data_IF_189009178332
#
_entry.id   IF_189009178332
#
_cell.length_a   1.000
_cell.length_b   1.000
_cell.length_c   1.000
_cell.angle_alpha   90.00
_cell.angle_beta   90.00
_cell.angle_gamma   90.00
#
_symmetry.space_group_name_H-M   'P 1'
#
loop_
_entity.id
_entity.type
_entity.pdbx_description
1 polymer ?
#
# COMPACT_ATOMS: atom_id res chain seq x y z
N UNK A 1 -5.74 -27.78 -33.70
CA UNK A 1 -6.43 -27.09 -32.25
C UNK A 1 -6.14 -25.80 -32.56
N UNK A 2 -6.43 -24.80 -32.95
CA UNK A 2 -6.31 -23.22 -33.24
C UNK A 2 -6.53 -22.78 -32.26
N UNK A 3 -5.95 -22.22 -31.33
CA UNK A 3 -6.33 -21.01 -30.11
C UNK A 3 -7.15 -20.11 -30.26
N UNK A 4 -8.30 -19.63 -29.96
CA UNK A 4 -8.93 -18.63 -30.24
C UNK A 4 -8.89 -18.03 -29.36
N UNK A 5 -8.14 -16.34 -29.27
CA UNK A 5 -8.13 -15.37 -28.19
C UNK A 5 -9.26 -14.02 -28.79
N UNK A 6 -9.59 -13.55 -27.77
CA UNK A 6 -10.20 -12.08 -28.23
C UNK A 6 -9.96 -11.74 -27.83
N UNK A 7 -9.93 -10.10 -28.46
CA UNK A 7 -8.95 -8.63 -27.65
C UNK A 7 -10.31 -8.14 -28.33
N UNK A 8 -10.73 -6.85 -27.48
CA UNK A 8 -11.77 -6.11 -27.29
C UNK A 8 -11.11 -4.96 -27.64
N UNK A 9 -11.72 -3.76 -28.56
CA UNK A 9 -11.38 -2.63 -28.82
C UNK A 9 -12.42 -2.16 -29.06
N UNK A 10 -12.81 -0.42 -28.19
CA UNK A 10 -13.61 0.45 -28.28
C UNK A 10 -15.50 -0.49 -28.29
N UNK A 11 -15.52 -1.56 -27.47
CA UNK A 11 -16.73 -2.51 -27.32
C UNK A 11 -16.87 -3.50 -28.41
N UNK A 12 -15.79 -3.41 -29.71
CA UNK A 12 -15.66 -4.36 -30.60
C UNK A 12 -14.81 -5.66 -29.98
N UNK A 13 -14.76 -7.26 -30.42
CA UNK A 13 -14.24 -7.87 -30.18
C UNK A 13 -13.72 -8.30 -31.45
N UNK A 14 -12.05 -8.53 -31.56
CA UNK A 14 -11.44 -9.20 -32.29
C UNK A 14 -10.94 -10.86 -31.98
N UNK A 15 -11.07 -11.18 -33.04
CA UNK A 15 -10.62 -12.72 -33.09
C UNK A 15 -9.24 -12.68 -33.45
N UNK A 16 -8.39 -13.47 -32.46
CA UNK A 16 -6.97 -13.93 -32.90
C UNK A 16 -7.08 -14.86 -32.84
N UNK A 17 -6.05 -15.52 -33.65
CA UNK A 17 -6.17 -17.04 -34.09
C UNK A 17 -4.13 -17.29 -34.13
N UNK A 18 -3.49 -18.30 -33.45
CA UNK A 18 -2.39 -17.99 -33.76
C UNK A 18 -1.92 -19.34 -34.23
N UNK A 19 -0.59 -18.87 -35.55
CA UNK A 19 -0.60 -19.36 -36.46
C UNK A 19 1.02 -19.45 -36.65
N UNK A 20 1.90 -20.25 -36.42
CA UNK A 20 3.38 -20.29 -36.15
C UNK A 20 3.88 -20.13 -35.15
N UNK A 21 3.05 -19.64 -33.87
CA UNK A 21 3.52 -19.26 -32.79
C UNK A 21 3.29 -17.46 -33.00
N UNK A 22 2.86 -17.16 -33.93
CA UNK A 22 2.85 -15.54 -34.37
C UNK A 22 1.12 -15.38 -34.29
N UNK A 23 0.61 -13.90 -33.40
CA UNK A 23 -0.68 -13.78 -33.55
C UNK A 23 -1.45 -13.40 -34.96
N UNK A 24 -2.47 -14.02 -35.74
CA UNK A 24 -2.91 -13.97 -36.95
C UNK A 24 -4.36 -13.23 -36.36
N UNK A 25 -5.55 -11.84 -37.42
CA UNK A 25 -6.42 -11.07 -36.56
C UNK A 25 -7.59 -11.54 -37.53
N UNK A 26 -8.63 -12.02 -37.45
CA UNK A 26 -9.38 -12.22 -38.13
C UNK A 26 -10.12 -11.01 -38.82
N UNK A 27 -9.48 -11.34 -40.52
CA UNK A 27 -9.58 -10.04 -41.31
C UNK A 27 -11.18 -9.46 -41.16
N UNK A 28 -12.17 -10.09 -41.18
CA UNK A 28 -13.68 -9.35 -41.10
C UNK A 28 -13.89 -8.68 -40.42
N UNK A 29 -13.68 -9.42 -38.90
CA UNK A 29 -13.30 -8.29 -37.26
C UNK A 29 -12.78 -6.87 -37.73
N UNK A 30 -11.48 -7.11 -38.31
CA UNK A 30 -10.46 -5.80 -38.23
C UNK A 30 -11.58 -5.06 -39.04
N UNK A 31 -11.93 -5.41 -40.58
CA UNK A 31 -12.72 -4.50 -41.31
C UNK A 31 -13.79 -4.25 -41.04
N UNK A 32 -14.45 -4.71 -40.05
CA UNK A 32 -15.50 -4.28 -39.26
C UNK A 32 -14.71 -2.84 -38.13
N UNK A 33 -14.12 -2.73 -37.30
CA UNK A 33 -13.73 -2.10 -36.34
C UNK A 33 -13.10 -1.03 -37.66
N UNK A 34 -12.75 -0.95 -38.35
CA UNK A 34 -12.03 0.13 -39.47
C UNK A 34 -13.49 0.69 -40.32
N UNK A 35 -14.68 0.32 -40.04
CA UNK A 35 -15.54 0.32 -41.17
C UNK A 35 -15.07 0.66 -42.81
N UNK A 36 -14.72 -0.39 -43.33
CA UNK A 36 -14.47 -0.54 -44.54
C UNK A 36 -15.16 -1.40 -45.01
N UNK A 37 -16.19 -0.52 -46.05
CA UNK A 37 -17.32 -0.89 -46.63
C UNK A 37 -17.65 -2.38 -47.29
N UNK A 38 -16.36 -2.41 -48.32
CA UNK A 38 -15.51 -3.55 -49.19
C UNK A 38 -14.68 -4.27 -48.32
N UNK A 39 -14.75 -5.57 -47.25
CA UNK A 39 -13.85 -6.26 -46.77
C UNK A 39 -13.18 -7.15 -48.23
N UNK A 40 -13.62 -7.63 -48.78
CA UNK A 40 -12.80 -8.34 -49.84
C UNK A 40 -11.81 -7.29 -50.68
N UNK A 41 -12.26 -5.85 -51.18
CA UNK A 41 -11.30 -4.90 -51.67
C UNK A 41 -9.84 -4.75 -50.65
N UNK A 42 -10.18 -4.29 -49.44
CA UNK A 42 -9.50 -4.55 -48.14
C UNK A 42 -8.33 -5.21 -48.29
N UNK A 43 -8.94 -6.72 -47.93
CA UNK A 43 -8.20 -7.97 -48.32
C UNK A 43 -7.24 -8.33 -49.59
N UNK A 44 -7.73 -7.58 -50.75
CA UNK A 44 -7.42 -7.96 -52.11
C UNK A 44 -6.11 -7.09 -52.17
N UNK A 45 -5.93 -5.73 -51.15
CA UNK A 45 -4.45 -4.83 -51.33
C UNK A 45 -3.56 -5.63 -50.08
N UNK A 46 -3.86 -6.30 -49.35
CA UNK A 46 -2.50 -7.26 -49.12
C UNK A 46 -2.09 -8.23 -49.25
N UNK A 47 -0.78 -8.45 -49.08
CA UNK A 47 -0.02 -9.20 -49.74
C UNK A 47 0.03 -10.53 -49.51
N UNK A 48 0.35 -11.67 -50.29
CA UNK A 48 0.20 -12.86 -50.28
C UNK A 48 0.62 -13.57 -48.68
N UNK A 49 1.80 -12.76 -48.03
CA UNK A 49 2.16 -13.19 -46.95
C UNK A 49 1.55 -12.07 -45.92
N UNK A 50 0.75 -11.41 -45.77
CA UNK A 50 -0.22 -10.57 -44.79
C UNK A 50 -1.56 -11.26 -45.24
N UNK A 51 -1.95 -12.13 -45.89
CA UNK A 51 -3.23 -12.66 -45.51
C UNK A 51 -3.37 -14.18 -45.72
N UNK A 52 -3.82 -15.32 -44.97
CA UNK A 52 -4.04 -16.64 -44.94
C UNK A 52 -5.42 -17.37 -44.28
N UNK A 53 -5.87 -17.77 -45.43
CA UNK A 53 -6.90 -18.75 -45.25
C UNK A 53 -7.11 -19.41 -43.77
N UNK A 54 -7.19 -19.44 -42.42
CA UNK A 54 -7.35 -20.30 -41.58
C UNK A 54 -8.99 -20.71 -41.21
N UNK A 55 -8.95 -22.20 -40.49
CA UNK A 55 -10.26 -22.77 -40.11
C UNK A 55 -10.45 -22.24 -38.55
N UNK A 56 -11.58 -21.99 -38.70
CA UNK A 56 -11.82 -20.93 -37.13
C UNK A 56 -13.27 -22.26 -36.62
N UNK A 57 -12.94 -23.00 -35.73
CA UNK A 57 -13.93 -23.68 -34.91
C UNK A 57 -14.92 -22.82 -34.31
N UNK A 58 -16.22 -22.47 -34.29
CA UNK A 58 -16.91 -21.79 -33.00
C UNK A 58 -16.47 -22.61 -31.43
N UNK A 59 -16.55 -22.10 -30.62
CA UNK A 59 -16.57 -22.37 -29.33
C UNK A 59 -17.34 -23.64 -29.17
N UNK A 60 -18.55 -23.14 -29.90
CA UNK A 60 -19.96 -24.60 -29.44
C UNK A 60 -19.31 -26.02 -30.62
N UNK A 61 -17.97 -26.23 -31.06
CA UNK A 61 -17.47 -26.87 -31.84
C UNK A 61 -18.31 -27.91 -32.68
N UNK A 62 -19.52 -26.85 -33.66
CA UNK A 62 -20.41 -27.82 -34.49
C UNK A 62 -20.61 -26.99 -35.44
N UNK A 63 -19.30 -26.11 -36.13
CA UNK A 63 -19.14 -25.66 -37.50
C UNK A 63 -17.84 -25.07 -37.95
N UNK A 64 -17.15 -25.42 -38.62
CA UNK A 64 -15.88 -25.00 -39.17
C UNK A 64 -15.86 -24.16 -40.11
N UNK A 65 -15.54 -22.78 -40.22
CA UNK A 65 -15.84 -21.72 -41.06
C UNK A 65 -14.47 -21.42 -41.85
N UNK A 66 -14.02 -21.49 -43.30
CA UNK A 66 -12.57 -21.09 -43.50
C UNK A 66 -13.15 -19.32 -43.66
N UNK A 67 -12.41 -19.03 -42.47
CA UNK A 67 -12.43 -17.39 -42.41
C UNK A 67 -10.50 -16.60 -43.13
N UNK A 68 -10.68 -15.55 -43.62
CA UNK A 68 -9.35 -14.92 -43.70
C UNK A 68 -9.01 -14.16 -42.65
N UNK A 69 -7.59 -14.80 -42.03
CA UNK A 69 -6.67 -14.04 -41.29
C UNK A 69 -6.10 -13.24 -41.73
N UNK A 70 -5.15 -12.23 -41.03
CA UNK A 70 -4.57 -10.88 -41.43
C UNK A 70 -3.15 -11.03 -40.48
N UNK A 71 -1.89 -11.04 -41.06
CA UNK A 71 -0.83 -10.88 -39.72
C UNK A 71 -0.97 -9.42 -39.61
N UNK A 72 -0.09 -9.45 -38.08
CA UNK A 72 0.55 -8.12 -37.93
C UNK A 72 0.51 -7.17 -38.60
N UNK A 73 1.77 -6.94 -39.31
CA UNK A 73 1.78 -6.14 -40.78
C UNK A 73 0.45 -5.81 -42.09
N UNK A 74 -0.46 -6.48 -41.66
CA UNK A 74 -1.25 -6.52 -42.80
C UNK A 74 -2.22 -5.58 -41.79
N UNK A 75 -2.75 -5.93 -40.85
CA UNK A 75 -3.22 -5.30 -39.91
C UNK A 75 -2.93 -3.47 -39.92
N UNK A 76 -1.52 -3.70 -39.66
CA UNK A 76 -1.00 -2.23 -39.71
C UNK A 76 -1.09 -1.58 -40.79
N UNK A 77 -1.25 -2.26 -41.97
CA UNK A 77 -1.39 -1.55 -43.78
C UNK A 77 -2.93 -0.96 -43.73
N UNK A 78 -3.97 -1.64 -43.06
CA UNK A 78 -5.23 -1.43 -43.07
C UNK A 78 -5.43 -0.10 -42.21
N UNK A 79 -4.97 -0.29 -41.18
CA UNK A 79 -4.94 0.80 -40.30
C UNK A 79 -4.46 1.99 -40.75
N UNK A 80 -3.27 2.21 -41.62
CA UNK A 80 -2.40 3.29 -42.11
C UNK A 80 -3.04 3.96 -43.30
N UNK A 81 -4.00 2.74 -43.57
CA UNK A 81 -4.63 3.36 -44.85
C UNK A 81 -6.41 3.90 -44.77
N UNK A 82 -6.80 3.58 -43.23
CA UNK A 82 -8.02 3.95 -43.05
C UNK A 82 -8.32 5.38 -42.31
N UNK A 83 -9.69 6.44 -42.61
CA UNK A 83 -9.79 7.46 -42.02
C UNK A 83 -10.32 7.46 -40.80
N UNK A 84 -10.42 6.78 -40.21
CA UNK A 84 -11.55 6.60 -38.57
C UNK A 84 -10.64 7.25 -37.62
N UNK A 85 -11.43 8.16 -37.00
CA UNK A 85 -10.63 8.70 -35.73
C UNK A 85 -9.79 7.99 -34.72
N UNK A 86 -10.19 6.21 -34.75
CA UNK A 86 -9.58 6.01 -33.93
C UNK A 86 -8.35 5.41 -34.58
N UNK A 87 -8.15 5.71 -35.74
CA UNK A 87 -6.71 4.52 -36.55
C UNK A 87 -6.12 5.96 -36.57
N UNK A 88 -6.78 7.39 -36.61
CA UNK A 88 -6.03 8.52 -37.12
C UNK A 88 -5.17 8.81 -35.57
N UNK A 89 -5.96 8.75 -34.35
CA UNK A 89 -4.94 8.73 -33.05
C UNK A 89 -4.21 7.88 -32.87
N UNK A 90 -4.04 6.41 -33.58
CA UNK A 90 -2.97 5.00 -33.21
C UNK A 90 -1.73 5.80 -34.30
N UNK A 91 -2.27 6.14 -35.76
CA UNK A 91 -1.30 6.76 -36.53
C UNK A 91 -0.55 7.91 -35.76
N UNK A 92 -1.06 8.86 -35.21
CA UNK A 92 -0.67 10.00 -34.24
C UNK A 92 0.57 9.77 -33.05
N UNK A 93 -0.02 8.54 -32.25
CA UNK A 93 0.68 8.17 -31.38
C UNK A 93 1.83 7.22 -31.60
N UNK A 94 2.01 6.25 -32.80
CA UNK A 94 2.82 5.94 -33.58
C UNK A 94 4.29 6.78 -33.97
N UNK A 95 3.87 7.92 -34.61
CA UNK A 95 4.54 9.33 -35.13
C UNK A 95 5.29 9.78 -34.40
N UNK A 96 4.83 10.07 -33.24
CA UNK A 96 5.29 11.40 -32.55
C UNK A 96 5.98 10.61 -31.07
N UNK A 97 5.41 9.32 -30.80
CA UNK A 97 5.67 8.70 -29.27
C UNK A 97 6.35 7.53 -29.75
N UNK A 98 6.20 6.66 -30.07
CA UNK A 98 6.72 5.01 -30.64
C UNK A 98 7.68 5.44 -31.64
N UNK A 99 7.64 6.09 -33.11
CA UNK A 99 9.03 5.86 -33.46
C UNK A 99 10.19 6.55 -33.48
N UNK A 100 9.68 7.84 -32.74
CA UNK A 100 10.75 8.62 -32.13
C UNK A 100 11.70 8.49 -30.52
N UNK A 101 10.72 7.59 -29.99
CA UNK A 101 11.35 6.77 -28.62
C UNK A 101 12.25 5.96 -29.25
N UNK A 102 11.80 4.30 -30.52
CA UNK A 102 12.60 3.80 -30.69
C UNK A 102 13.99 4.18 -31.55
N UNK A 103 13.80 5.51 -32.17
CA UNK A 103 15.05 6.35 -32.88
C UNK A 103 16.12 6.81 -31.62
N UNK A 104 15.17 7.70 -31.06
CA UNK A 104 16.15 8.21 -29.40
C UNK A 104 16.96 7.11 -28.78
N UNK A 105 16.34 5.59 -28.17
CA UNK A 105 16.63 4.99 -27.29
C UNK A 105 16.81 3.87 -27.19
N UNK A 106 16.35 2.98 -28.52
CA UNK A 106 16.48 1.89 -29.16
C UNK A 106 15.71 1.22 -29.07
N UNK A 107 14.54 1.45 -28.02
CA UNK A 107 13.00 0.78 -27.48
C UNK A 107 12.05 1.69 -27.39
N UNK A 108 11.22 1.15 -27.37
CA UNK A 108 9.70 2.26 -26.39
C UNK A 108 9.05 0.88 -25.96
N UNK A 109 8.93 1.45 -24.70
CA UNK A 109 8.25 0.89 -23.44
C UNK A 109 7.22 1.36 -23.38
N UNK A 110 6.11 0.59 -23.88
CA UNK A 110 4.74 1.27 -23.13
C UNK A 110 4.70 1.45 -22.04
N UNK A 111 4.00 3.12 -21.76
CA UNK A 111 3.47 3.29 -20.29
C UNK A 111 2.91 1.91 -19.99
N UNK A 112 3.26 1.37 -19.10
CA UNK A 112 2.66 0.53 -18.43
C UNK A 112 1.59 0.78 -17.41
N UNK A 113 0.14 1.00 -17.61
CA UNK A 113 -1.08 1.08 -16.74
C UNK A 113 -0.38 0.61 -15.81
N UNK A 114 0.18 1.22 -14.58
CA UNK A 114 0.28 0.61 -13.02
C UNK A 114 -0.77 0.14 -12.54
N UNK A 115 -0.62 -1.22 -12.84
CA UNK A 115 -1.23 -2.85 -12.57
C UNK A 115 -0.59 -2.61 -11.09
N UNK A 116 -0.89 -1.70 -9.97
CA UNK A 116 -0.71 -1.87 -8.44
C UNK A 116 0.06 -3.14 -8.41
N UNK A 117 1.08 -3.11 -8.17
CA UNK A 117 2.45 -3.80 -7.85
C UNK A 117 1.67 -4.82 -6.69
N UNK A 118 0.66 -5.62 -7.21
CA UNK A 118 0.08 -6.91 -6.16
C UNK A 118 1.29 -8.01 -6.48
N UNK A 119 3.02 -7.87 -6.46
CA UNK A 119 3.83 -8.55 -6.09
C UNK A 119 3.32 -8.77 -4.31
N UNK A 120 2.60 -9.84 -3.60
CA UNK A 120 2.59 -9.86 -2.15
C UNK A 120 4.14 -9.65 -1.79
N UNK A 121 4.43 -8.89 -0.35
CA UNK A 121 5.35 -8.34 0.02
C UNK A 121 5.94 -9.36 0.27
N UNK A 122 6.04 -10.62 0.71
CA UNK A 122 6.81 -11.85 0.70
C UNK A 122 7.86 -11.79 -0.52
N UNK A 123 7.85 -11.44 -1.35
CA UNK A 123 8.58 -11.56 -2.89
C UNK A 123 9.88 -10.54 -2.66
N UNK A 124 9.55 -9.91 -2.09
CA UNK A 124 10.78 -8.24 -1.78
C UNK A 124 11.99 -9.10 -1.46
N UNK A 125 13.19 -8.99 -2.01
CA UNK A 125 14.21 -9.05 -1.40
C UNK A 125 15.19 -8.42 -0.57
N UNK A 126 16.00 -8.71 0.18
CA UNK A 126 16.04 -7.02 1.69
C UNK A 126 16.76 -6.09 0.95
N UNK A 127 17.35 -6.21 0.07
CA UNK A 127 18.29 -4.85 -0.54
C UNK A 127 16.72 -4.01 -1.10
N UNK A 128 16.23 -4.44 -2.09
CA UNK A 128 14.78 -4.05 -2.29
C UNK A 128 13.87 -3.13 -1.15
N UNK A 129 13.82 -4.06 0.17
CA UNK A 129 12.84 -3.51 1.26
C UNK A 129 13.89 -2.42 1.62
N UNK A 130 14.93 -2.60 1.95
CA UNK A 130 16.08 -1.52 2.15
C UNK A 130 15.74 0.04 1.24
N UNK A 131 16.05 -0.44 0.34
CA UNK A 131 15.71 0.53 -0.79
C UNK A 131 14.48 1.46 -0.97
N UNK A 132 13.63 0.83 -0.64
CA UNK A 132 12.44 1.84 -0.86
C UNK A 132 11.99 2.60 0.67
N UNK A 133 12.27 1.98 1.77
CA UNK A 133 12.64 2.20 2.90
C UNK A 133 13.22 3.36 3.40
N UNK A 134 14.23 3.37 2.75
CA UNK A 134 15.17 4.47 2.55
C UNK A 134 14.89 5.44 1.34
N UNK A 135 14.26 5.66 0.80
CA UNK A 135 13.36 6.38 -0.64
C UNK A 135 12.67 6.78 0.68
N UNK A 136 11.37 6.25 1.10
CA UNK A 136 10.31 6.84 1.76
C UNK A 136 10.91 8.07 2.58
N UNK A 137 12.06 7.83 3.80
CA UNK A 137 12.20 8.35 5.31
C UNK A 137 12.98 9.65 3.95
N UNK A 138 13.30 10.00 2.62
CA UNK A 138 14.14 10.78 2.24
C UNK A 138 12.94 11.52 1.70
N UNK A 139 11.95 10.92 1.36
CA UNK A 139 10.46 11.79 1.09
C UNK A 139 10.12 12.26 2.06
N UNK A 140 9.52 12.08 3.52
CA UNK A 140 9.34 12.29 4.54
C UNK A 140 10.71 13.46 5.20
N UNK A 141 11.73 13.30 4.84
CA UNK A 141 12.66 14.60 5.36
C UNK A 141 12.26 15.92 4.37
N UNK A 142 12.20 15.44 2.63
CA UNK A 142 12.13 16.67 2.16
C UNK A 142 10.61 17.16 2.30
N UNK A 143 9.69 16.58 2.10
CA UNK A 143 8.18 16.59 1.76
C UNK A 143 7.59 16.67 2.87
N UNK A 144 7.76 15.93 4.01
CA UNK A 144 6.76 15.58 4.97
C UNK A 144 6.13 14.62 5.45
N UNK A 145 5.74 14.14 6.19
CA UNK A 145 4.57 12.62 6.44
C UNK A 145 3.64 12.49 5.65
N UNK A 146 3.02 13.37 4.95
CA UNK A 146 1.61 13.09 4.73
C UNK A 146 1.87 12.66 3.04
N UNK A 147 3.45 13.18 2.33
CA UNK A 147 4.06 12.86 0.96
C UNK A 147 4.36 11.48 1.49
N UNK A 148 5.37 11.52 2.39
CA UNK A 148 5.76 10.28 2.68
C UNK A 148 4.66 8.83 2.60
N UNK A 149 3.55 8.85 3.50
CA UNK A 149 2.47 8.27 3.40
C UNK A 149 2.25 8.01 1.81
N UNK A 150 1.92 8.79 1.56
CA UNK A 150 1.26 8.72 -0.32
C UNK A 150 2.12 8.36 -1.18
N UNK A 151 3.30 8.35 -0.71
CA UNK A 151 4.87 7.34 -1.93
C UNK A 151 4.58 6.00 -1.08
N UNK A 152 4.46 5.61 0.16
CA UNK A 152 4.46 4.18 0.13
C UNK A 152 3.22 3.58 0.09
N UNK A 153 2.23 4.30 -0.22
CA UNK A 153 0.94 3.73 -0.56
C UNK A 153 0.99 3.41 -2.31
N UNK A 154 1.76 3.49 -2.36
CA UNK A 154 2.56 3.08 -4.07
C UNK A 154 3.89 2.56 -4.41
N UNK A 155 4.13 1.74 -3.01
CA UNK A 155 5.51 0.81 -2.74
C UNK A 155 5.07 -0.04 -2.66
N UNK A 156 6.29 -1.54 -3.17
CA UNK A 156 5.72 -2.90 -3.03
C UNK A 156 5.78 -3.12 -1.88
N UNK A 157 5.94 -2.49 -0.64
CA UNK A 157 6.54 -2.67 0.47
C UNK A 157 5.40 -2.89 1.66
N UNK A 158 5.18 -3.85 2.67
CA UNK A 158 3.69 -3.95 3.39
C UNK A 158 3.39 -2.76 3.93
N UNK A 159 1.83 -3.17 3.26
CA UNK A 159 1.19 -1.39 3.68
C UNK A 159 0.34 -1.72 4.86
N UNK A 160 1.43 -0.79 5.70
CA UNK A 160 0.57 -0.61 7.42
C UNK A 160 -0.20 0.28 6.90
N UNK A 161 -1.81 0.05 6.81
CA UNK A 161 -2.41 0.62 6.67
C UNK A 161 -4.29 0.49 7.80
N UNK A 162 -4.57 1.30 8.61
CA UNK A 162 -5.70 0.35 9.30
C UNK A 162 -7.12 0.17 7.88
N UNK A 163 -6.72 -1.44 8.10
CA UNK A 163 -7.38 -2.08 6.97
C UNK A 163 -6.60 -2.64 6.20
N UNK A 164 -5.50 -2.90 6.41
CA UNK A 164 -4.60 -4.31 5.36
C UNK A 164 -4.86 -5.32 6.43
N UNK A 165 -5.07 -6.77 5.93
CA UNK A 165 -4.96 -7.71 7.06
C UNK A 165 -4.03 -7.92 7.86
N UNK A 166 -3.16 -7.12 8.48
CA UNK A 166 -2.56 -7.44 9.67
C UNK A 166 -4.05 -6.88 10.70
N UNK A 167 -4.55 -7.53 11.45
CA UNK A 167 -5.84 -7.68 12.43
C UNK A 167 -4.84 -7.30 13.43
N UNK A 168 -4.11 -5.91 13.34
CA UNK A 168 -4.24 -5.11 14.61
C UNK A 168 -5.49 -4.71 14.97
N UNK A 169 -6.03 -5.60 16.05
CA UNK A 169 -7.22 -5.09 17.09
C UNK A 169 -6.78 -4.23 17.42
N UNK A 170 -7.63 -3.17 16.78
CA UNK A 170 -7.73 -1.61 16.87
C UNK A 170 -7.27 -1.04 19.09
N UNK A 171 -6.70 -0.83 19.14
CA UNK A 171 -6.47 -0.36 20.67
C UNK A 171 -8.08 0.33 21.81
N UNK A 172 -7.76 -0.66 22.23
CA UNK A 172 -9.80 -0.39 22.60
C UNK A 172 -9.27 -0.37 24.34
N UNK A 173 -10.39 -0.44 25.12
CA UNK A 173 -10.24 0.02 26.34
C UNK A 173 -10.05 -1.02 27.33
N UNK A 174 -10.28 -2.36 26.95
CA UNK A 174 -9.65 -3.45 27.41
C UNK A 174 -8.07 -3.22 27.19
N UNK A 175 -7.63 -3.08 25.97
CA UNK A 175 -5.99 -3.09 25.63
C UNK A 175 -5.41 -2.03 26.56
N UNK A 176 -5.98 -1.19 26.55
CA UNK A 176 -5.35 0.07 27.40
C UNK A 176 -5.62 -0.27 29.09
N UNK A 177 -6.11 -1.24 29.30
CA UNK A 177 -6.33 -1.22 31.04
C UNK A 177 -5.13 -2.56 30.90
N UNK A 178 -4.90 -3.41 30.38
CA UNK A 178 -3.95 -4.62 30.01
C UNK A 178 -2.38 -3.78 29.69
N UNK A 179 -2.16 -2.42 28.99
CA UNK A 179 -1.37 -1.87 29.12
C UNK A 179 -0.97 -1.33 30.05
N UNK A 180 -1.67 -0.93 31.48
CA UNK A 180 -1.52 -0.25 32.44
C UNK A 180 -1.36 -1.34 33.27
N UNK A 181 -1.73 -2.21 33.75
CA UNK A 181 -1.19 -3.75 34.01
C UNK A 181 -0.41 -4.24 34.13
N UNK A 182 0.98 -3.95 33.03
CA UNK A 182 1.80 -4.71 32.19
C UNK A 182 2.64 -3.40 32.97
N UNK A 183 2.51 -2.03 33.18
CA UNK A 183 2.95 -0.93 33.53
C UNK A 183 3.39 -1.36 35.10
N UNK A 184 2.31 -1.77 35.82
CA UNK A 184 2.10 -1.69 37.35
C UNK A 184 3.23 -3.06 37.76
N UNK A 185 3.50 -4.18 36.69
CA UNK A 185 4.08 -5.42 37.39
C UNK A 185 5.18 -4.93 36.86
N UNK A 186 5.83 -4.04 36.01
CA UNK A 186 7.10 -3.79 35.42
C UNK A 186 7.92 -3.83 37.17
N UNK A 187 9.48 -4.21 36.88
CA UNK A 187 10.31 -4.38 38.49
C UNK A 187 11.18 -2.70 38.36
N UNK A 188 10.76 -1.73 39.10
CA UNK A 188 10.93 -0.65 39.39
C UNK A 188 12.61 -0.64 40.40
N UNK A 189 12.84 -1.28 41.05
CA UNK A 189 13.48 -2.04 41.70
C UNK A 189 13.89 -3.54 41.96
N UNK A 190 14.70 -4.00 42.43
CA UNK A 190 15.21 -5.86 42.49
C UNK A 190 14.08 -5.96 44.16
N UNK A 191 13.14 -6.91 43.93
CA UNK A 191 12.30 -7.00 44.35
C UNK A 191 10.86 -6.18 44.91
N UNK A 192 11.12 -4.91 44.24
CA UNK A 192 9.83 -3.62 43.65
C UNK A 192 9.29 -3.74 42.52
N UNK A 193 8.04 -3.90 42.59
CA UNK A 193 7.39 -3.14 41.23
C UNK A 193 7.33 -2.15 41.00
N UNK A 194 6.52 -1.69 40.50
CA UNK A 194 5.75 -0.17 39.96
C UNK A 194 4.59 -0.07 40.66
N UNK A 195 3.78 -1.52 40.93
CA UNK A 195 2.76 -0.99 41.96
C UNK A 195 3.15 -0.95 43.24
N UNK A 196 4.32 -1.73 43.96
CA UNK A 196 4.09 -1.56 45.25
C UNK A 196 5.07 -0.04 45.74
N UNK A 197 5.87 -0.18 44.33
CA UNK A 197 6.43 1.47 45.00
C UNK A 197 5.13 2.74 44.64
N UNK A 198 4.31 2.39 43.82
CA UNK A 198 2.82 3.49 43.59
C UNK A 198 2.29 2.96 45.02
N UNK A 199 1.98 2.33 45.50
CA UNK A 199 1.33 2.10 47.11
C UNK A 199 2.33 2.96 47.93
N UNK A 200 3.68 2.53 48.08
CA UNK A 200 4.61 3.31 49.18
C UNK A 200 3.76 4.69 48.73
N UNK A 201 4.28 5.42 47.13
CA UNK A 201 4.41 6.88 47.06
C UNK A 201 3.36 7.23 47.33
N UNK A 202 1.97 6.84 47.84
CA UNK A 202 1.11 7.40 48.43
C UNK A 202 0.93 8.03 49.78
N UNK A 203 1.79 7.47 50.51
CA UNK A 203 2.28 7.79 51.90
C UNK A 203 3.46 8.44 51.73
N UNK A 204 4.59 8.11 51.15
CA UNK A 204 5.78 8.31 52.02
C UNK A 204 6.07 9.24 50.53
N UNK A 205 6.91 10.76 50.94
CA UNK A 205 7.59 11.17 49.99
C UNK A 205 8.76 10.80 49.42
N UNK A 206 9.24 9.59 50.07
CA UNK A 206 10.88 9.09 49.35
C UNK A 206 10.31 8.56 48.35
N UNK A 207 9.09 7.75 48.45
CA UNK A 207 8.86 6.63 47.66
C UNK A 207 8.15 7.73 46.25
N UNK A 208 7.79 9.07 46.45
CA UNK A 208 7.10 9.66 45.58
C UNK A 208 8.50 10.33 44.51
N UNK A 209 9.82 10.78 44.67
CA UNK A 209 11.08 10.69 44.65
C UNK A 209 11.47 9.44 43.36
N UNK A 210 11.73 8.34 44.25
CA UNK A 210 11.54 7.32 43.16
C UNK A 210 10.62 7.16 42.65
N UNK A 211 8.77 6.86 42.30
CA UNK A 211 8.84 7.36 41.18
C UNK A 211 8.80 8.06 40.04
N UNK A 212 9.54 9.05 40.31
CA UNK A 212 9.41 10.13 39.28
C UNK A 212 10.96 9.70 38.61
N UNK A 213 11.76 8.90 39.21
CA UNK A 213 13.06 8.39 38.62
C UNK A 213 12.53 7.34 37.30
N UNK A 214 10.83 6.18 37.46
CA UNK A 214 10.53 6.06 36.61
C UNK A 214 9.66 6.85 35.64
N UNK A 215 9.88 8.03 35.96
CA UNK A 215 8.76 8.40 34.66
C UNK A 215 7.35 8.69 35.15
N UNK A 216 6.93 8.55 36.80
CA UNK A 216 5.57 8.59 37.19
C UNK A 216 5.79 9.63 38.05
N UNK A 217 4.70 10.18 38.19
CA UNK A 217 4.42 11.36 38.92
C UNK A 217 2.94 11.25 39.58
N UNK A 218 2.98 11.66 40.85
CA UNK A 218 1.68 11.75 41.47
C UNK A 218 1.14 12.96 41.81
N UNK A 219 -0.12 13.26 41.72
CA UNK A 219 -0.55 14.88 41.75
C UNK A 219 0.01 15.91 41.22
N UNK A 220 -0.34 15.91 39.69
CA UNK A 220 0.17 17.63 39.52
C UNK A 220 -0.92 18.92 40.22
N UNK A 221 0.01 20.16 39.87
CA UNK A 221 -0.76 21.12 40.60
C UNK A 221 -2.20 21.54 39.87
N UNK A 222 -2.14 20.91 38.96
CA UNK A 222 -3.45 21.27 38.17
C UNK A 222 -4.52 20.04 38.22
N UNK A 223 -3.81 18.72 38.37
CA UNK A 223 -4.50 17.70 38.59
C UNK A 223 -4.27 16.73 39.40
N UNK A 224 -4.51 17.15 41.15
CA UNK A 224 -4.29 16.39 42.47
C UNK A 224 -4.42 14.96 42.12
N UNK A 225 -5.60 14.40 41.41
CA UNK A 225 -6.16 12.80 41.89
C UNK A 225 -5.79 12.08 40.57
N UNK A 226 -4.55 12.58 39.47
CA UNK A 226 -4.08 12.07 38.68
C UNK A 226 -2.65 11.44 38.70
N UNK A 227 -2.51 9.90 38.50
CA UNK A 227 -0.92 9.82 38.07
C UNK A 227 -0.73 10.39 36.45
N UNK A 228 0.65 11.47 36.48
CA UNK A 228 1.17 11.57 35.29
C UNK A 228 2.38 10.52 35.14
N UNK A 229 2.10 9.91 33.86
CA UNK A 229 2.79 9.24 33.03
C UNK A 229 3.95 9.93 32.37
N UNK A 230 5.07 10.25 32.16
CA UNK A 230 5.99 10.68 31.42
C UNK A 230 5.50 10.40 29.52
N UNK A 231 5.71 11.18 28.88
CA UNK A 231 5.44 9.79 27.53
C UNK A 231 6.82 9.96 26.89
N UNK A 232 8.27 10.75 27.37
CA UNK A 232 9.63 10.41 27.06
C UNK A 232 10.47 10.39 28.20
N UNK A 233 10.98 8.79 28.37
CA UNK A 233 11.23 8.31 29.84
C UNK A 233 11.82 7.21 29.44
N UNK A 234 13.45 6.98 29.32
CA UNK A 234 14.31 5.86 29.05
C UNK A 234 13.66 4.63 29.83
N UNK A 235 13.62 4.51 31.03
CA UNK A 235 13.18 3.83 31.68
C UNK A 235 11.91 2.97 31.28
N UNK A 236 10.59 3.87 31.09
CA UNK A 236 9.27 3.66 30.49
C UNK A 236 9.72 2.76 28.83
N UNK A 237 10.49 3.62 28.00
CA UNK A 237 10.89 3.11 26.80
C UNK A 237 11.74 1.30 26.43
N UNK A 238 12.19 1.35 27.61
CA UNK A 238 12.95 0.17 27.78
C UNK A 238 12.20 -0.91 28.46
N UNK A 239 11.09 -0.14 29.06
CA UNK A 239 10.34 -1.59 29.75
C UNK A 239 8.70 -2.06 28.65
N UNK A 240 8.49 -1.04 27.52
CA UNK A 240 7.78 -1.27 26.38
C UNK A 240 8.15 -1.96 25.24
N UNK A 241 9.85 -1.94 25.09
CA UNK A 241 10.05 -2.33 23.55
C UNK A 241 9.70 -3.97 23.60
N UNK A 242 9.41 -4.83 24.25
CA UNK A 242 9.23 -6.01 24.20
C UNK A 242 8.06 -6.51 24.43
N UNK A 243 7.03 -5.43 24.16
CA UNK A 243 5.86 -5.39 24.18
C UNK A 243 5.03 -5.09 22.71
N UNK A 244 3.70 -5.42 22.75
CA UNK A 244 2.71 -5.14 21.79
C UNK A 244 2.39 -3.46 22.06
N UNK A 245 2.53 -3.02 22.75
CA UNK A 245 2.47 -1.26 23.26
C UNK A 245 4.00 -0.63 22.85
N UNK A 246 4.63 -1.35 21.95
CA UNK A 246 5.88 -0.73 21.71
C UNK A 246 5.65 0.35 20.95
N UNK A 247 6.28 1.51 21.04
CA UNK A 247 6.11 2.84 20.41
C UNK A 247 4.73 3.61 20.24
N UNK A 248 3.92 2.70 20.77
CA UNK A 248 2.42 2.82 21.07
C UNK A 248 1.69 3.05 22.58
N UNK A 249 2.52 3.03 23.38
CA UNK A 249 1.95 2.66 24.97
C UNK A 249 1.22 4.21 25.59
N UNK A 250 1.81 5.24 24.74
CA UNK A 250 1.24 6.70 25.09
C UNK A 250 -0.11 6.66 24.36
N UNK A 251 -0.91 5.91 23.29
CA UNK A 251 -2.12 6.01 22.40
C UNK A 251 -2.90 5.08 23.66
N UNK A 252 -2.10 3.67 23.74
CA UNK A 252 -3.46 3.34 24.51
C UNK A 252 -3.79 3.79 25.92
N UNK A 253 -3.06 4.05 26.58
CA UNK A 253 -3.33 4.59 27.31
C UNK A 253 -3.97 5.75 27.64
N UNK A 254 -4.15 6.42 26.95
CA UNK A 254 -4.99 7.84 26.48
C UNK A 254 -6.44 7.47 26.17
N UNK A 255 -6.68 5.59 26.02
CA UNK A 255 -7.87 5.47 25.78
C UNK A 255 -8.73 4.99 27.15
N UNK A 256 -7.86 5.00 28.08
CA UNK A 256 -8.62 4.71 29.76
C UNK A 256 -9.76 5.88 29.86
N UNK A 257 -10.78 5.57 30.43
CA UNK A 257 -11.90 6.32 30.91
C UNK A 257 -11.26 7.59 31.63
N UNK A 258 -11.42 8.41 31.26
CA UNK A 258 -10.80 9.91 31.82
C UNK A 258 -9.46 10.43 31.92
N UNK A 259 -8.91 9.60 31.11
CA UNK A 259 -7.77 10.02 30.34
C UNK A 259 -7.12 11.18 29.72
N UNK A 260 -6.52 12.27 30.20
CA UNK A 260 -5.97 13.41 29.64
C UNK A 260 -4.11 13.43 28.78
N UNK A 261 -4.37 14.08 27.91
CA UNK A 261 -2.94 14.56 27.30
C UNK A 261 -2.85 15.43 28.19
N UNK A 262 -1.82 15.91 28.57
CA UNK A 262 -1.13 16.76 28.98
C UNK A 262 0.19 17.39 27.82
N UNK A 263 -0.35 18.46 27.47
CA UNK A 263 0.15 19.50 26.59
C UNK A 263 1.29 19.94 26.64
N UNK A 264 1.24 20.80 27.93
CA UNK A 264 2.43 21.73 28.94
C UNK A 264 3.44 20.82 29.16
N UNK A 265 4.89 20.69 29.10
CA UNK A 265 5.75 20.05 29.59
C UNK A 265 6.15 20.03 30.99
N UNK A 266 6.08 18.98 31.57
CA UNK A 266 5.59 18.64 32.98
C UNK A 266 7.30 18.40 33.25
N UNK A 267 8.23 19.06 34.16
CA UNK A 267 9.31 18.52 34.78
C UNK A 267 8.65 17.03 35.95
N UNK A 268 9.32 16.13 35.26
CA UNK A 268 9.57 14.73 35.75
C UNK A 268 10.73 14.35 35.16
N UNK A 269 11.66 13.82 36.76
CA UNK A 269 13.22 13.51 37.21
C UNK A 269 13.69 14.75 36.50
N UNK A 270 13.38 15.97 36.74
CA UNK A 270 14.02 17.14 36.43
C UNK A 270 14.85 17.25 34.87
N UNK A 271 13.26 16.62 34.11
CA UNK A 271 13.35 16.70 32.64
C UNK A 271 11.80 16.84 32.13
N UNK A 272 11.69 17.84 30.37
CA UNK A 272 10.38 18.64 30.52
C UNK A 272 10.27 17.79 29.43
N UNK A 273 8.88 17.07 29.89
CA UNK A 273 8.27 15.91 29.37
C UNK A 273 6.78 16.64 28.95
N UNK A 274 6.20 15.93 28.06
CA UNK A 274 5.02 15.92 28.00
C UNK A 274 4.33 14.44 28.44
N UNK A 275 3.39 14.64 29.09
CA UNK A 275 2.55 13.08 29.40
C UNK A 275 1.00 12.91 29.85
N UNK A 276 0.81 11.92 30.37
CA UNK A 276 -0.62 11.53 30.06
C UNK A 276 -0.77 11.19 31.58
N UNK A 277 -2.16 11.79 31.89
CA UNK A 277 -2.92 12.14 33.18
C UNK A 277 -3.81 10.97 33.07
N UNK A 278 -3.73 9.66 34.14
CA UNK A 278 -4.54 8.98 34.26
C UNK A 278 -5.31 9.18 35.64
N UNK A 279 -6.61 8.89 35.87
CA UNK A 279 -7.08 9.34 37.31
C UNK A 279 -6.78 8.03 38.26
N UNK A 280 -6.82 8.49 39.30
CA UNK A 280 -6.62 7.24 40.54
C UNK A 280 -7.76 6.36 40.86
N UNK A 281 -8.61 6.71 40.73
CA UNK A 281 -10.25 5.69 40.32
C UNK A 281 -10.19 4.67 39.39
N UNK A 282 -9.61 5.06 38.49
CA UNK A 282 -9.09 3.68 37.08
C UNK A 282 -8.00 2.66 37.80
N UNK A 283 -6.83 3.57 38.21
CA UNK A 283 -5.83 2.59 39.19
C UNK A 283 -6.51 2.33 40.37
N UNK A 284 -7.37 2.67 41.19
CA UNK A 284 -7.82 1.93 42.10
C UNK A 284 -8.60 0.31 41.72
N UNK A 285 -9.32 0.64 40.44
CA UNK A 285 -9.75 -0.52 40.07
C UNK A 285 -9.21 -1.68 39.48
N UNK A 286 -7.73 -1.25 39.15
CA UNK A 286 -6.86 -2.36 38.51
C UNK A 286 -6.19 -3.36 39.14
N UNK A 287 -5.66 -2.29 40.67
CA UNK A 287 -4.63 -2.56 41.64
C UNK A 287 -5.51 -4.33 42.67
#
# INVERSE_FOLDING_TARGET
MTALMNFEFEGSSIRIVEVEKEPWFVGRDVCRILELENESRAMSRLDEDERRSVSITDPLGKNEQIAIAVSEPGVYRLIFTSRKPAAERFKRWIAHDVLPAIRKFGSYTAPRKHKKLARPAQDLRPEEVVAWSSAARCVERIHGRKAAAAFWAQTPLPQVGVGGDVDVEPLNELSARDCLKHLFRISAAPRESVSDLYQSALTDPSARNRLEKCGLMLGLRDWPDYLVVAANHPFLADAFEATDFAWAWCGALRMLQGARKVTREIAIDGKLTPGIAIPMSVIAGLL
#
